data_IF_381668735702
#
_entry.id   IF_381668735702
#
_cell.length_a   1.000
_cell.length_b   1.000
_cell.length_c   1.000
_cell.angle_alpha   90.00
_cell.angle_beta   90.00
_cell.angle_gamma   90.00
#
_symmetry.space_group_name_H-M   'P 1'
#
loop_
_entity.id
_entity.type
_entity.pdbx_description
1 polymer ?
#
# COMPACT_ATOMS: atom_id res chain seq x y z
N UNK A 1 -35.67 18.30 -15.56
CA UNK A 1 -34.32 19.14 -15.12
C UNK A 1 -32.48 17.84 -15.35
N UNK A 2 -32.28 18.21 -15.97
CA UNK A 2 -30.93 17.94 -16.34
C UNK A 2 -30.33 17.82 -15.40
N UNK A 3 -29.96 17.11 -14.14
CA UNK A 3 -28.69 17.03 -13.25
C UNK A 3 -27.46 17.43 -13.58
N UNK A 4 -27.05 18.75 -13.73
CA UNK A 4 -25.36 18.51 -13.85
C UNK A 4 -24.67 18.08 -13.17
N UNK A 5 -24.08 17.05 -13.69
CA UNK A 5 -22.85 16.40 -13.43
C UNK A 5 -21.57 17.42 -12.51
N UNK A 6 -21.44 16.78 -11.30
CA UNK A 6 -20.29 17.36 -10.57
C UNK A 6 -18.63 17.35 -11.18
N UNK A 7 -18.41 15.96 -11.72
CA UNK A 7 -17.60 14.92 -11.44
C UNK A 7 -17.58 14.28 -12.77
N UNK A 8 -16.96 14.10 -14.01
CA UNK A 8 -16.48 12.98 -14.54
C UNK A 8 -15.17 11.78 -14.18
N UNK A 9 -15.16 10.84 -13.77
CA UNK A 9 -13.94 10.14 -13.78
C UNK A 9 -14.22 9.14 -14.94
N UNK A 10 -12.81 8.92 -15.54
CA UNK A 10 -12.25 8.03 -16.52
C UNK A 10 -11.46 7.33 -15.91
N UNK A 11 -11.94 5.74 -16.26
CA UNK A 11 -11.45 4.50 -15.58
C UNK A 11 -12.09 4.30 -13.82
N UNK A 12 -12.12 3.10 -13.78
CA UNK A 12 -12.62 2.30 -12.30
C UNK A 12 -12.05 1.67 -11.99
N UNK A 13 -10.86 1.80 -12.38
CA UNK A 13 -9.25 1.08 -11.30
C UNK A 13 -9.12 1.53 -9.73
N UNK A 14 -8.46 0.42 -8.97
CA UNK A 14 -8.92 1.35 -7.87
C UNK A 14 -8.85 2.98 -7.20
N UNK A 15 -7.96 3.55 -7.99
CA UNK A 15 -7.82 5.02 -7.83
C UNK A 15 -9.33 5.57 -8.48
N UNK A 16 -9.84 5.14 -9.24
CA UNK A 16 -11.31 6.00 -9.89
C UNK A 16 -12.55 5.10 -8.69
N UNK A 17 -12.63 3.80 -8.20
CA UNK A 17 -12.88 3.93 -7.25
C UNK A 17 -13.24 4.40 -6.45
N UNK A 18 -11.81 4.35 -5.86
CA UNK A 18 -11.61 5.29 -4.09
C UNK A 18 -12.57 6.47 -4.49
N UNK A 19 -12.12 7.61 -5.54
CA UNK A 19 -12.38 8.90 -5.34
C UNK A 19 -13.93 8.63 -5.96
N UNK A 20 -14.41 8.14 -6.38
CA UNK A 20 -15.67 8.21 -6.58
C UNK A 20 -16.93 7.97 -5.57
N UNK A 21 -16.43 6.78 -4.58
CA UNK A 21 -16.77 6.69 -3.50
C UNK A 21 -16.89 7.81 -2.40
N UNK A 22 -15.77 8.64 -2.17
CA UNK A 22 -14.98 9.36 -1.42
C UNK A 22 -16.06 11.09 -1.87
N UNK A 23 -16.26 11.14 -3.11
CA UNK A 23 -16.85 12.07 -3.80
C UNK A 23 -18.44 11.98 -3.32
N UNK A 24 -18.49 10.88 -4.04
CA UNK A 24 -19.95 10.28 -3.68
C UNK A 24 -20.42 10.65 -2.19
N UNK A 25 -19.70 10.28 -1.12
CA UNK A 25 -20.08 10.70 -0.08
C UNK A 25 -19.99 12.07 0.54
N UNK A 26 -19.73 12.51 -0.06
CA UNK A 26 -19.51 14.13 0.25
C UNK A 26 -21.08 14.85 -0.76
N UNK A 27 -21.46 14.41 -0.87
CA UNK A 27 -22.68 14.34 -1.74
C UNK A 27 -22.85 15.41 -3.12
N UNK A 28 -21.70 14.49 -3.83
CA UNK A 28 -21.36 15.29 -5.11
C UNK A 28 -21.69 14.41 -5.94
N UNK A 29 -22.77 14.74 -7.74
CA UNK A 29 -23.40 14.04 -8.46
C UNK A 29 -21.98 13.21 -9.63
N UNK A 30 -21.66 12.18 -9.37
CA UNK A 30 -20.61 11.93 -10.13
C UNK A 30 -20.83 10.79 -11.17
N UNK A 31 -20.26 10.90 -12.60
CA UNK A 31 -20.11 9.89 -13.23
C UNK A 31 -19.44 8.75 -13.05
N UNK A 32 -19.03 7.92 -13.98
CA UNK A 32 -17.93 7.13 -14.23
C UNK A 32 -17.80 6.75 -15.59
N UNK A 33 -17.07 6.61 -16.68
CA UNK A 33 -16.93 6.31 -17.49
C UNK A 33 -15.61 5.46 -17.68
N UNK A 34 -16.03 4.17 -18.06
CA UNK A 34 -14.86 2.71 -17.60
C UNK A 34 -15.26 1.69 -19.20
N UNK A 35 -14.19 1.19 -19.68
CA UNK A 35 -13.98 0.11 -20.41
C UNK A 35 -14.48 -1.35 -20.21
N UNK A 36 -14.38 -1.60 -18.87
CA UNK A 36 -14.82 -2.76 -18.10
C UNK A 36 -13.69 -3.96 -18.27
N UNK A 37 -12.30 -3.26 -19.12
CA UNK A 37 -11.39 -4.19 -19.47
C UNK A 37 -10.88 -5.62 -18.35
N UNK A 38 -10.96 -6.10 -18.50
CA UNK A 38 -9.94 -7.17 -17.67
C UNK A 38 -8.72 -7.03 -16.95
N UNK A 39 -8.04 -6.73 -17.43
CA UNK A 39 -6.44 -7.10 -17.50
C UNK A 39 -5.87 -5.79 -16.56
N UNK A 40 -6.79 -4.67 -16.13
CA UNK A 40 -6.76 -3.50 -15.73
C UNK A 40 -5.48 -3.54 -14.22
N UNK A 41 -4.52 -2.79 -13.89
CA UNK A 41 -3.85 -3.13 -12.84
C UNK A 41 -4.20 -3.55 -11.67
N UNK A 42 -5.10 -2.86 -11.15
CA UNK A 42 -5.97 -3.09 -10.02
C UNK A 42 -6.19 -4.13 -9.66
N UNK A 43 -6.90 -5.33 -10.79
CA UNK A 43 -7.29 -6.69 -10.41
C UNK A 43 -6.09 -7.48 -10.69
N UNK A 44 -4.85 -7.01 -11.15
CA UNK A 44 -3.45 -7.84 -11.21
C UNK A 44 -2.36 -7.65 -10.22
N UNK A 45 -2.80 -6.72 -9.54
CA UNK A 45 -1.76 -6.43 -8.49
C UNK A 45 -1.71 -7.19 -7.39
N UNK A 46 -0.90 -7.32 -6.57
CA UNK A 46 -0.70 -8.22 -5.66
C UNK A 46 -1.29 -7.27 -3.85
N UNK A 47 -1.71 -6.61 -4.66
CA UNK A 47 -2.01 -5.41 -3.58
C UNK A 47 -1.45 -4.88 -2.58
N UNK A 48 0.12 -5.49 -2.52
CA UNK A 48 1.12 -5.11 -1.51
C UNK A 48 0.68 -3.10 -1.30
N UNK A 49 1.04 -3.02 -0.01
CA UNK A 49 1.25 -1.58 0.70
C UNK A 49 2.78 -1.54 1.35
N UNK A 50 3.53 -1.15 0.46
CA UNK A 50 5.04 -1.19 1.34
C UNK A 50 5.00 0.38 1.11
N UNK A 51 5.50 0.77 2.54
CA UNK A 51 5.91 2.38 3.08
C UNK A 51 6.94 2.70 2.11
N UNK A 52 8.23 1.57 2.20
CA UNK A 52 9.73 2.03 1.70
C UNK A 52 10.05 1.29 0.55
N UNK A 53 10.55 1.71 -0.11
CA UNK A 53 10.32 1.03 -1.75
C UNK A 53 11.84 1.66 -2.48
N UNK A 54 12.13 1.06 -3.26
CA UNK A 54 13.01 1.19 -4.47
C UNK A 54 14.58 0.43 -3.84
N UNK A 55 15.75 0.60 -4.72
CA UNK A 55 16.88 0.01 -4.19
C UNK A 55 17.25 0.77 -3.29
N UNK A 56 17.00 1.93 -3.05
CA UNK A 56 17.30 3.04 -2.00
C UNK A 56 17.11 3.00 -0.79
N UNK A 57 15.50 2.23 -0.45
CA UNK A 57 15.38 2.01 0.84
C UNK A 57 14.43 3.39 1.21
N UNK A 58 14.06 3.77 0.12
CA UNK A 58 13.39 5.38 0.24
C UNK A 58 12.03 5.36 0.90
N UNK A 59 11.48 5.92 1.51
CA UNK A 59 9.71 6.45 1.74
C UNK A 59 9.36 7.28 0.69
N UNK A 60 8.20 6.18 0.10
CA UNK A 60 7.09 6.74 -1.09
C UNK A 60 7.09 7.95 -0.69
N UNK A 61 6.71 8.79 -1.60
CA UNK A 61 6.54 10.22 -1.57
C UNK A 61 4.65 10.23 -0.84
N UNK A 62 4.84 10.87 0.47
CA UNK A 62 3.83 11.68 1.23
C UNK A 62 3.33 10.07 1.69
N UNK A 63 3.86 9.39 1.61
CA UNK A 63 3.59 7.84 2.82
C UNK A 63 2.74 8.35 4.05
N UNK A 64 3.73 9.29 4.48
CA UNK A 64 3.16 9.38 6.67
C UNK A 64 1.84 9.88 6.76
N UNK A 65 1.30 10.38 5.70
CA UNK A 65 -0.09 10.71 5.12
C UNK A 65 -1.00 9.90 4.68
N UNK A 66 -0.51 9.42 3.61
CA UNK A 66 -1.37 8.46 2.38
C UNK A 66 -1.45 7.32 2.89
N UNK A 67 -0.85 7.03 4.33
CA UNK A 67 -1.13 5.35 4.49
C UNK A 67 -2.39 5.18 5.62
N UNK A 68 -2.20 6.05 6.34
CA UNK A 68 -3.65 6.60 7.62
C UNK A 68 -4.52 6.96 6.88
N UNK A 69 -4.61 7.86 5.77
CA UNK A 69 -5.78 7.77 4.88
C UNK A 69 -6.44 6.43 4.42
N UNK A 70 -5.54 5.63 3.76
CA UNK A 70 -5.90 4.88 2.57
C UNK A 70 -6.27 3.89 4.37
N UNK A 71 -5.65 3.16 5.01
CA UNK A 71 -5.98 2.61 6.20
C UNK A 71 -7.71 2.75 6.69
N UNK A 72 -7.72 4.60 6.98
CA UNK A 72 -9.24 4.94 7.38
C UNK A 72 -10.18 4.65 6.23
N UNK A 73 -10.32 5.13 4.73
CA UNK A 73 -10.66 4.70 3.66
C UNK A 73 -11.13 3.11 3.56
N UNK A 74 -10.09 2.02 3.79
CA UNK A 74 -10.37 0.62 3.59
C UNK A 74 -11.44 0.33 5.07
N UNK A 75 -11.14 0.64 6.20
CA UNK A 75 -11.74 0.87 7.16
C UNK A 75 -13.20 0.66 7.29
N UNK A 76 -13.72 2.31 6.40
CA UNK A 76 -14.72 2.49 5.73
C UNK A 76 -15.38 1.81 5.23
N UNK A 77 -14.88 1.02 4.47
CA UNK A 77 -15.61 0.62 3.02
C UNK A 77 -15.97 -0.88 3.81
N UNK A 78 -14.65 -1.71 4.95
CA UNK A 78 -15.23 -3.04 5.38
C UNK A 78 -16.39 -2.75 6.44
N UNK A 79 -16.86 -1.54 6.63
CA UNK A 79 -17.88 -1.42 7.54
C UNK A 79 -19.01 -1.27 6.55
N UNK A 80 -19.24 -0.93 5.67
CA UNK A 80 -20.04 -0.93 4.92
C UNK A 80 -20.10 -1.82 3.89
N UNK A 81 -19.24 -2.20 3.95
CA UNK A 81 -19.66 -3.05 2.51
C UNK A 81 -19.82 -5.07 3.24
N UNK A 82 -19.18 -4.89 4.33
CA UNK A 82 -19.19 -6.32 5.38
C UNK A 82 -18.57 -6.95 5.16
N UNK A 83 -17.42 -6.18 4.73
CA UNK A 83 -15.88 -7.23 3.86
C UNK A 83 -14.51 -7.00 4.99
N UNK A 84 -13.75 -7.88 4.27
CA UNK A 84 -12.00 -7.53 5.02
C UNK A 84 -11.55 -7.14 3.79
N UNK A 85 -11.20 -6.35 3.75
CA UNK A 85 -10.32 -5.81 2.78
C UNK A 85 -8.83 -4.78 2.71
N UNK A 86 -8.33 -4.28 3.80
CA UNK A 86 -6.92 -3.72 4.44
C UNK A 86 -6.61 -5.37 5.02
N UNK A 87 -5.48 -5.82 5.31
CA UNK A 87 -4.66 -6.76 6.08
C UNK A 87 -3.26 -6.26 6.52
N UNK A 88 -3.12 -6.01 7.76
CA UNK A 88 -1.38 -5.77 8.09
C UNK A 88 -0.87 -6.56 8.24
N UNK A 89 0.07 -6.47 7.30
CA UNK A 89 1.28 -7.85 7.28
C UNK A 89 3.05 -7.34 7.13
N UNK A 90 3.97 -8.01 7.74
CA UNK A 90 5.19 -7.43 7.37
C UNK A 90 5.59 -8.17 6.22
N UNK A 91 6.37 -7.30 5.84
CA UNK A 91 7.36 -7.29 4.22
C UNK A 91 8.86 -7.78 4.65
N UNK A 92 9.07 -8.63 4.41
CA UNK A 92 10.53 -9.30 4.46
C UNK A 92 11.11 -9.06 3.44
N UNK A 93 12.14 -8.32 2.91
CA UNK A 93 12.87 -8.36 1.79
C UNK A 93 14.29 -8.72 2.05
N UNK A 94 14.61 -9.62 1.39
CA UNK A 94 16.32 -10.08 1.33
C UNK A 94 17.18 -8.89 0.54
N UNK A 95 18.64 -8.72 1.60
CA UNK A 95 19.13 -7.77 1.53
C UNK A 95 19.90 -8.51 -0.20
N UNK A 96 20.24 -8.28 -0.97
CA UNK A 96 21.25 -9.70 -2.26
C UNK A 96 22.76 -8.95 -1.92
N UNK A 97 22.83 -7.87 -0.96
CA UNK A 97 24.56 -7.09 -1.12
C UNK A 97 24.53 -6.13 0.02
N UNK A 98 26.12 -5.93 -0.05
CA UNK A 98 26.48 -5.24 1.58
C UNK A 98 26.26 -3.92 0.86
N UNK A 99 26.20 -3.17 -0.06
CA UNK A 99 25.23 -2.07 -0.66
C UNK A 99 24.24 -1.78 0.09
N UNK A 100 23.33 -3.14 0.16
CA UNK A 100 21.95 -2.69 0.01
C UNK A 100 21.69 -3.06 1.87
N UNK A 101 22.71 -3.92 2.03
CA UNK A 101 22.63 -3.92 4.06
C UNK A 101 23.24 -2.36 4.81
N UNK A 102 24.48 -1.74 3.73
CA UNK A 102 25.13 -0.51 4.37
C UNK A 102 23.76 0.58 4.04
N UNK A 103 22.91 0.92 3.30
CA UNK A 103 22.20 1.30 2.78
C UNK A 103 20.70 1.06 3.88
N UNK A 104 20.18 0.07 4.35
CA UNK A 104 19.28 -0.63 4.82
C UNK A 104 19.31 0.01 6.01
N UNK A 105 20.97 0.22 7.18
CA UNK A 105 21.76 -0.03 8.29
C UNK A 105 21.34 1.85 8.29
N UNK A 106 21.68 2.63 7.45
CA UNK A 106 21.48 4.51 7.02
C UNK A 106 19.91 4.37 7.42
N UNK A 107 19.01 3.62 7.22
CA UNK A 107 17.69 3.77 7.60
C UNK A 107 17.35 3.56 8.89
N UNK A 108 17.74 2.49 9.55
CA UNK A 108 17.81 1.83 10.87
C UNK A 108 18.22 3.03 11.96
N UNK A 109 19.16 3.87 11.49
CA UNK A 109 19.50 5.17 12.18
C UNK A 109 18.70 6.30 12.37
N UNK A 110 17.70 6.38 11.23
CA UNK A 110 17.35 7.33 10.75
C UNK A 110 15.45 7.18 11.43
N UNK A 111 15.54 8.47 12.54
CA UNK A 111 14.10 8.31 13.23
C UNK A 111 12.75 8.60 11.87
N UNK A 112 13.40 8.98 11.43
CA UNK A 112 11.93 9.31 10.05
C UNK A 112 11.62 7.70 9.63
N UNK A 113 11.94 6.80 9.79
CA UNK A 113 11.91 5.21 9.53
C UNK A 113 11.24 4.91 10.63
N UNK A 114 11.44 4.89 11.68
CA UNK A 114 11.18 4.28 13.18
C UNK A 114 9.87 3.28 12.67
N UNK A 115 8.34 3.74 12.67
CA UNK A 115 7.58 3.60 12.75
C UNK A 115 6.57 2.93 11.50
N UNK A 116 7.95 2.65 10.61
CA UNK A 116 7.85 1.32 9.32
C UNK A 116 8.70 0.26 9.33
N UNK A 117 9.74 0.59 10.51
CA UNK A 117 10.82 -0.49 10.59
C UNK A 117 10.14 -1.58 11.64
N UNK A 118 10.81 -2.66 11.75
CA UNK A 118 10.94 -4.00 13.16
C UNK A 118 11.59 -4.42 13.06
N UNK A 119 12.41 -4.09 14.04
CA UNK A 119 13.70 -3.88 14.34
C UNK A 119 14.30 -5.66 15.01
N UNK A 120 12.88 -5.64 15.95
CA UNK A 120 13.09 -7.08 16.66
C UNK A 120 12.04 -8.09 15.66
N UNK A 121 12.47 -9.26 14.76
CA UNK A 121 11.76 -9.73 14.48
C UNK A 121 12.60 -11.48 14.31
N UNK A 122 12.14 -12.08 14.47
CA UNK A 122 12.43 -13.54 14.30
C UNK A 122 12.13 -13.69 13.26
N UNK A 123 13.38 -14.24 12.66
CA UNK A 123 13.96 -14.65 11.42
C UNK A 123 13.90 -16.04 10.99
N UNK A 124 14.38 -16.68 12.27
CA UNK A 124 13.86 -18.36 12.05
C UNK A 124 13.38 -18.88 11.46
N UNK A 125 11.77 -18.89 10.96
CA UNK A 125 11.33 -19.10 10.30
C UNK A 125 11.40 -18.73 8.35
N UNK A 126 12.56 -17.92 8.36
CA UNK A 126 12.99 -17.77 7.00
C UNK A 126 13.26 -18.35 6.53
N UNK A 127 14.36 -19.14 7.25
CA UNK A 127 15.45 -20.49 6.32
C UNK A 127 14.32 -21.57 5.89
N UNK A 128 12.97 -21.68 6.28
CA UNK A 128 12.18 -22.90 6.34
C UNK A 128 11.96 -22.51 4.82
N UNK A 129 11.72 -21.51 4.19
CA UNK A 129 11.31 -21.02 2.77
C UNK A 129 12.67 -20.54 2.03
N UNK A 130 13.79 -19.64 2.59
CA UNK A 130 14.20 -19.05 2.28
C UNK A 130 16.09 -19.66 1.88
N UNK A 131 16.57 -20.07 0.71
CA UNK A 131 17.85 -20.55 1.50
C UNK A 131 18.68 -19.24 1.22
N UNK A 132 19.95 -19.54 2.30
CA UNK A 132 21.10 -19.01 2.77
C UNK A 132 20.76 -17.23 2.94
N UNK A 133 19.63 -16.81 3.54
CA UNK A 133 19.55 -15.30 4.01
C UNK A 133 20.10 -14.97 5.13
N UNK A 134 20.93 -14.30 4.53
CA UNK A 134 22.01 -13.24 5.62
C UNK A 134 21.66 -12.56 6.09
N UNK A 135 20.53 -11.44 5.23
CA UNK A 135 20.86 -10.25 6.12
C UNK A 135 18.87 -10.03 4.92
N UNK A 136 18.19 -9.16 6.23
CA UNK A 136 16.88 -9.04 5.59
C UNK A 136 16.58 -7.52 6.03
N UNK A 137 15.25 -6.84 5.42
CA UNK A 137 14.48 -5.72 6.11
C UNK A 137 13.67 -5.76 6.29
N UNK A 138 13.24 -5.96 7.25
CA UNK A 138 11.78 -5.86 8.16
C UNK A 138 10.79 -4.68 8.24
N UNK A 139 9.87 -4.53 7.32
CA UNK A 139 9.19 -3.38 7.20
C UNK A 139 7.59 -3.88 7.88
N UNK A 140 6.92 -2.48 8.20
CA UNK A 140 5.12 -2.73 8.64
C UNK A 140 4.88 -2.42 7.08
N UNK A 141 4.01 -3.23 6.64
CA UNK A 141 3.19 -3.03 5.42
C UNK A 141 1.64 -3.27 5.53
N UNK A 142 1.08 -3.68 4.44
CA UNK A 142 -0.24 -4.42 4.46
C UNK A 142 -0.54 -5.01 2.71
N UNK A 143 -1.45 -5.29 2.88
CA UNK A 143 -2.15 -5.91 1.82
C UNK A 143 -3.51 -5.63 1.81
N UNK A 144 -4.12 -5.04 0.60
CA UNK A 144 -5.20 -4.91 -0.26
C UNK A 144 -6.01 -5.91 -1.05
#
# INVERSE_FOLDING_TARGET
MDRKIDYLIVGQGIAGTILSYKLIKKGYLVKVIDDGHRTASSTKAAGIVNPITGRSYVKSWMIDELIPEAIRTYRSLENELKGKYYHEHTIVRVLGSIYEENKWSSRLLDGAYSKYIIEDYDTSSLDEHFKDVKSCAIIKGGRV
#
